data_IF_623018881506
#
_entry.id   IF_623018881506
#
_cell.length_a   1.000
_cell.length_b   1.000
_cell.length_c   1.000
_cell.angle_alpha   90.00
_cell.angle_beta   90.00
_cell.angle_gamma   90.00
#
_symmetry.space_group_name_H-M   'P 1'
#
loop_
_entity.id
_entity.type
_entity.pdbx_description
1 polymer ?
#
# COMPACT_ATOMS: atom_id res chain seq x y z
N UNK A 1 -3.25 15.35 -8.97
CA UNK A 1 -2.55 14.01 -8.81
C UNK A 1 -1.91 13.03 -7.81
N UNK A 2 -2.65 12.26 -6.95
CA UNK A 2 -1.95 11.49 -5.80
C UNK A 2 -0.67 10.84 -6.35
N UNK A 3 -0.03 10.81 -5.61
CA UNK A 3 1.67 10.68 -5.65
C UNK A 3 1.43 8.96 -5.36
N UNK A 4 0.45 8.87 -4.07
CA UNK A 4 0.12 7.72 -3.57
C UNK A 4 -0.32 6.31 -4.64
N UNK A 5 -1.63 6.95 -5.36
CA UNK A 5 -2.10 6.37 -6.21
C UNK A 5 -1.75 5.85 -7.13
N UNK A 6 -0.73 6.59 -7.40
CA UNK A 6 -0.06 6.85 -9.32
C UNK A 6 1.74 6.33 -9.17
N UNK A 7 1.24 5.38 -7.79
CA UNK A 7 2.81 4.95 -7.23
C UNK A 7 2.60 2.97 -7.86
N UNK A 8 1.71 2.22 -8.41
CA UNK A 8 1.92 1.01 -8.77
C UNK A 8 2.36 1.56 -10.24
N UNK A 9 0.97 2.37 -11.17
CA UNK A 9 1.53 2.42 -12.14
C UNK A 9 3.21 3.07 -12.52
N UNK A 10 3.50 3.74 -12.03
CA UNK A 10 4.96 4.37 -11.89
C UNK A 10 6.36 3.30 -12.03
N UNK A 11 5.70 2.14 -11.22
CA UNK A 11 6.46 0.68 -11.08
C UNK A 11 6.49 -0.41 -11.84
N UNK A 12 5.61 -0.05 -12.98
CA UNK A 12 4.58 -1.17 -14.14
C UNK A 12 3.82 -1.65 -13.64
N UNK A 13 3.11 -1.36 -12.79
CA UNK A 13 1.71 -2.26 -12.85
C UNK A 13 0.98 -1.69 -13.59
N UNK A 14 0.08 -2.70 -14.20
CA UNK A 14 -1.17 -1.97 -15.27
C UNK A 14 -1.99 -1.50 -13.88
N UNK A 15 -2.05 -0.71 -13.47
CA UNK A 15 -3.48 0.03 -12.66
C UNK A 15 -3.37 1.67 -12.64
N UNK A 16 -4.48 2.23 -14.14
CA UNK A 16 -4.46 2.68 -14.05
C UNK A 16 -5.32 4.18 -12.93
N UNK A 17 -5.16 5.28 -13.04
CA UNK A 17 -5.95 6.24 -12.17
C UNK A 17 -7.84 6.80 -13.03
N UNK A 18 -8.34 6.01 -12.34
CA UNK A 18 -10.00 6.15 -13.32
C UNK A 18 -10.81 6.94 -12.09
N UNK A 19 -12.18 7.62 -11.79
CA UNK A 19 -12.71 8.02 -11.24
C UNK A 19 -13.81 7.21 -10.62
N UNK A 20 -13.48 7.22 -9.29
CA UNK A 20 -14.54 6.54 -7.74
C UNK A 20 -15.81 6.18 -8.28
N UNK A 21 -16.51 6.80 -8.79
CA UNK A 21 -17.38 5.83 -9.63
C UNK A 21 -17.49 5.24 -10.61
N UNK A 22 -16.56 5.04 -11.26
CA UNK A 22 -15.90 4.06 -12.32
C UNK A 22 -15.27 2.97 -12.04
N UNK A 23 -14.31 3.57 -11.10
CA UNK A 23 -13.84 2.01 -10.02
C UNK A 23 -15.18 1.05 -8.75
N UNK A 24 -15.56 1.75 -8.65
CA UNK A 24 -16.93 1.56 -7.73
C UNK A 24 -17.80 0.59 -8.49
N UNK A 25 -18.41 1.28 -9.46
CA UNK A 25 -18.91 0.30 -10.55
C UNK A 25 -18.02 -1.08 -10.92
N UNK A 26 -17.28 -0.63 -11.70
CA UNK A 26 -16.25 -2.19 -12.07
C UNK A 26 -16.01 -2.87 -10.69
N UNK A 27 -16.21 -2.82 -9.37
CA UNK A 27 -15.56 -3.36 -8.32
C UNK A 27 -16.96 -4.32 -8.28
N UNK A 28 -18.38 -3.41 -8.38
CA UNK A 28 -19.50 -3.87 -7.73
C UNK A 28 -19.93 -5.27 -8.98
N UNK A 29 -19.65 -4.77 -10.30
CA UNK A 29 -20.08 -5.47 -11.08
C UNK A 29 -18.74 -6.90 -11.02
N UNK A 30 -17.72 -6.49 -11.03
CA UNK A 30 -16.85 -8.08 -10.71
C UNK A 30 -17.25 -8.68 -9.43
N UNK A 31 -17.99 -8.60 -8.33
CA UNK A 31 -17.85 -9.34 -7.35
C UNK A 31 -19.47 -9.89 -7.42
N UNK A 32 -20.47 -9.25 -8.29
CA UNK A 32 -21.55 -9.02 -8.84
C UNK A 32 -21.78 -10.55 -9.74
N UNK A 33 -21.23 -10.46 -10.67
CA UNK A 33 -20.95 -11.62 -12.23
C UNK A 33 -20.63 -13.08 -11.53
N UNK A 34 -20.73 -13.94 -10.27
CA UNK A 34 -20.58 -14.69 -10.18
C UNK A 34 -20.41 -15.84 -10.64
N UNK A 35 -19.78 -17.01 -11.06
CA UNK A 35 -20.36 -18.68 -10.75
C UNK A 35 -19.54 -19.11 -12.43
N UNK A 36 -18.40 -18.59 -13.08
CA UNK A 36 -17.86 -19.21 -14.00
C UNK A 36 -16.49 -20.33 -13.20
N UNK A 37 -15.58 -19.02 -12.88
CA UNK A 37 -14.84 -19.12 -11.95
C UNK A 37 -14.78 -19.04 -10.55
N UNK A 38 -14.99 -19.23 -9.78
CA UNK A 38 -14.86 -19.00 -8.03
C UNK A 38 -13.34 -19.27 -7.46
N UNK A 39 -12.29 -18.31 -8.19
CA UNK A 39 -10.94 -18.40 -7.85
C UNK A 39 -11.13 -17.11 -6.67
N UNK A 40 -10.36 -17.86 -5.58
CA UNK A 40 -9.81 -17.34 -4.36
C UNK A 40 -9.58 -15.36 -4.10
N UNK A 41 -9.29 -14.74 -5.67
CA UNK A 41 -9.61 -13.28 -5.69
C UNK A 41 -11.08 -12.69 -5.14
N UNK A 42 -11.83 -13.49 -5.64
CA UNK A 42 -13.54 -12.54 -5.51
C UNK A 42 -13.65 -12.55 -4.19
N UNK A 43 -13.06 -14.14 -3.21
CA UNK A 43 -13.50 -13.82 -1.71
C UNK A 43 -12.69 -12.79 -1.16
N UNK A 44 -11.44 -12.46 -1.33
CA UNK A 44 -10.69 -11.29 -0.64
C UNK A 44 -11.13 -9.92 -1.28
N UNK A 45 -12.00 -9.66 -1.81
CA UNK A 45 -12.85 -8.43 -2.55
C UNK A 45 -14.37 -8.14 -1.75
N UNK A 46 -14.48 -9.22 -1.07
CA UNK A 46 -15.52 -8.45 -0.45
C UNK A 46 -15.63 -7.95 0.96
N UNK A 47 -14.78 -7.87 1.72
CA UNK A 47 -14.60 -6.60 2.99
C UNK A 47 -14.58 -5.61 1.92
N UNK A 48 -13.46 -5.55 0.78
CA UNK A 48 -13.39 -4.06 0.43
C UNK A 48 -14.45 -3.63 -0.12
N UNK A 49 -15.45 -4.25 -0.94
CA UNK A 49 -16.64 -4.33 -1.50
C UNK A 49 -17.57 -3.66 -0.26
N UNK A 50 -17.60 -4.36 0.71
CA UNK A 50 -18.63 -3.97 1.69
C UNK A 50 -18.12 -2.33 2.01
N UNK A 51 -17.08 -2.20 1.99
CA UNK A 51 -16.52 -0.82 2.64
C UNK A 51 -17.08 0.32 1.21
N UNK A 52 -16.81 -0.19 0.21
CA UNK A 52 -16.50 0.39 -1.07
C UNK A 52 -18.24 1.21 -1.31
N UNK A 53 -19.24 0.37 -0.84
CA UNK A 53 -20.69 0.10 -0.84
C UNK A 53 -21.16 1.09 0.09
N UNK A 54 -20.44 1.76 1.09
CA UNK A 54 -21.37 2.00 2.30
C UNK A 54 -20.54 3.76 2.12
N UNK A 55 -20.32 4.31 0.86
CA UNK A 55 -19.66 5.85 0.44
C UNK A 55 -18.40 5.66 1.23
N UNK A 56 -17.26 5.15 0.49
CA UNK A 56 -15.81 5.21 1.10
C UNK A 56 -15.35 6.92 1.39
N UNK A 57 -15.42 7.48 0.30
CA UNK A 57 -15.06 9.00 0.77
C UNK A 57 -15.55 9.83 1.61
N UNK A 58 -16.48 9.48 2.06
CA UNK A 58 -17.35 10.16 3.57
C UNK A 58 -17.22 9.31 4.84
N UNK A 59 -16.43 7.93 4.87
CA UNK A 59 -16.42 7.58 5.85
C UNK A 59 -14.76 7.20 6.39
N UNK A 60 -13.79 7.29 5.12
CA UNK A 60 -12.61 6.69 5.30
C UNK A 60 -11.57 8.14 5.43
N UNK A 61 -12.39 9.45 5.49
CA UNK A 61 -11.34 10.59 5.29
C UNK A 61 -10.95 10.67 6.79
N UNK A 62 -9.87 10.80 7.06
CA UNK A 62 -9.63 11.09 8.26
C UNK A 62 -9.15 12.39 8.41
N UNK A 63 -9.60 13.02 10.21
CA UNK A 63 -9.39 14.24 10.32
C UNK A 63 -8.09 14.76 10.14
N UNK A 64 -8.02 15.83 9.58
CA UNK A 64 -6.60 16.57 9.93
C UNK A 64 -6.26 16.87 11.72
N UNK A 65 -5.06 16.00 11.81
CA UNK A 65 -4.32 16.16 13.47
C UNK A 65 -3.34 17.53 13.20
N UNK A 66 -3.63 17.94 14.36
CA UNK A 66 -2.82 19.47 14.94
C UNK A 66 -1.39 18.62 15.79
N UNK A 67 -0.33 18.44 14.73
CA UNK A 67 0.60 17.90 15.97
C UNK A 67 1.58 19.46 16.61
N UNK A 68 1.23 20.58 16.85
CA UNK A 68 1.96 21.78 17.08
C UNK A 68 3.01 21.27 18.64
N UNK A 69 1.78 20.33 19.42
CA UNK A 69 2.83 19.85 20.79
C UNK A 69 3.46 18.94 20.46
N UNK A 70 3.79 17.94 19.89
CA UNK A 70 4.36 17.01 19.33
C UNK A 70 5.69 17.50 18.75
N UNK A 71 5.52 18.63 17.65
CA UNK A 71 6.61 19.72 17.35
C UNK A 71 7.50 20.17 18.66
N UNK A 72 6.37 20.81 19.31
CA UNK A 72 6.82 21.67 20.57
C UNK A 72 7.89 20.57 21.35
N UNK A 73 7.51 19.20 21.63
CA UNK A 73 8.46 18.22 22.36
C UNK A 73 9.56 17.45 21.85
N UNK A 74 9.58 17.42 20.80
CA UNK A 74 10.43 16.98 19.41
C UNK A 74 11.41 17.90 19.77
N UNK A 75 11.57 19.56 19.65
CA UNK A 75 12.34 20.24 19.60
C UNK A 75 12.84 20.69 21.14
N UNK A 76 12.33 20.83 21.81
CA UNK A 76 12.67 20.59 23.64
C UNK A 76 13.22 19.44 23.55
N UNK A 77 12.77 18.37 22.98
CA UNK A 77 14.08 16.77 23.21
C UNK A 77 15.50 17.28 22.43
N UNK A 78 15.22 17.67 21.31
CA UNK A 78 16.51 18.03 21.04
C UNK A 78 17.42 18.87 21.25
N UNK A 79 16.91 19.79 22.49
CA UNK A 79 17.54 21.09 22.23
C UNK A 79 18.32 21.09 23.80
N UNK A 80 17.93 19.73 24.39
CA UNK A 80 18.39 19.34 26.49
C UNK A 80 18.62 18.13 26.25
N UNK A 81 18.61 17.24 25.38
CA UNK A 81 19.21 15.73 25.51
C UNK A 81 19.31 15.03 24.67
N UNK A 82 18.84 14.55 23.24
CA UNK A 82 19.19 14.10 22.48
C UNK A 82 20.16 14.55 20.66
N UNK A 83 20.20 16.04 21.11
CA UNK A 83 20.84 16.60 20.12
C UNK A 83 20.32 16.34 18.54
N UNK A 84 19.25 15.52 18.47
CA UNK A 84 18.04 14.71 17.44
C UNK A 84 16.60 15.84 16.87
N UNK A 85 16.72 16.50 16.02
CA UNK A 85 14.79 17.42 15.92
C UNK A 85 14.99 16.21 14.71
N UNK A 86 13.74 15.48 14.77
CA UNK A 86 12.79 14.98 13.64
C UNK A 86 11.37 15.67 14.00
N UNK A 87 11.02 16.43 14.12
CA UNK A 87 9.83 17.73 14.24
C UNK A 87 9.40 18.34 13.05
N UNK A 88 9.97 17.98 11.99
CA UNK A 88 9.62 18.28 10.75
C UNK A 88 8.46 17.08 10.02
N UNK A 89 8.92 15.66 10.71
CA UNK A 89 7.86 14.85 10.28
C UNK A 89 8.52 14.00 9.15
N UNK A 90 7.85 12.71 8.71
CA UNK A 90 8.70 12.09 7.78
C UNK A 90 7.25 11.49 6.98
N UNK A 91 7.50 11.86 5.62
CA UNK A 91 5.73 11.34 4.85
C UNK A 91 6.49 10.13 3.74
N UNK A 92 5.48 9.64 3.51
CA UNK A 92 5.69 8.16 2.52
C UNK A 92 6.15 8.53 1.21
N UNK A 93 7.54 8.18 0.89
CA UNK A 93 8.02 8.89 -0.72
C UNK A 93 7.22 7.79 -1.48
N UNK A 94 7.83 8.01 -2.40
CA UNK A 94 7.36 7.10 -3.50
C UNK A 94 8.28 5.97 -3.98
N UNK A 95 9.64 6.41 -3.26
CA UNK A 95 11.01 5.22 -3.13
C UNK A 95 10.52 4.56 -2.32
N UNK A 96 9.56 5.01 -0.82
CA UNK A 96 9.27 3.54 0.05
C UNK A 96 8.18 3.32 -0.17
N UNK A 97 7.08 3.33 -1.07
CA UNK A 97 6.22 2.72 -1.56
C UNK A 97 6.97 1.63 -2.63
N UNK A 98 7.68 1.95 -3.43
CA UNK A 98 8.46 0.80 -3.83
C UNK A 98 9.17 -0.27 -3.53
N UNK A 99 9.34 -0.02 -2.15
CA UNK A 99 10.51 -1.13 -1.15
C UNK A 99 9.20 -1.78 -0.81
N UNK A 100 7.97 -1.12 0.08
CA UNK A 100 6.89 -2.05 0.01
C UNK A 100 6.33 -2.98 -1.05
N UNK A 101 6.43 -2.25 -2.15
CA UNK A 101 6.29 -3.32 -3.76
C UNK A 101 6.84 -3.90 -3.61
N UNK A 102 8.60 -3.79 -3.35
CA UNK A 102 9.70 -5.24 -3.86
C UNK A 102 9.38 -6.21 -2.46
N UNK A 103 8.93 -5.86 -1.39
CA UNK A 103 9.07 -6.63 -0.07
C UNK A 103 7.68 -7.67 -0.86
N UNK A 104 6.31 -7.29 -1.10
CA UNK A 104 5.24 -7.90 -1.28
C UNK A 104 5.48 -8.80 -2.32
N UNK A 105 6.25 -8.31 -3.53
CA UNK A 105 6.64 -9.00 -4.44
C UNK A 105 7.59 -10.32 -4.02
N UNK A 106 8.78 -10.42 -2.98
CA UNK A 106 9.66 -11.06 -2.89
C UNK A 106 8.80 -12.03 -1.76
N UNK A 107 7.99 -11.95 -0.99
CA UNK A 107 7.23 -12.97 -0.14
C UNK A 107 6.31 -13.28 -1.10
N UNK A 108 6.13 -13.06 -2.50
CA UNK A 108 5.21 -13.82 -3.55
C UNK A 108 3.50 -13.24 -3.19
N UNK A 109 3.10 -12.48 -2.15
CA UNK A 109 2.08 -11.79 -1.91
C UNK A 109 1.36 -11.17 -3.18
N UNK A 110 2.35 -10.21 -3.85
CA UNK A 110 1.74 -9.84 -5.44
C UNK A 110 2.72 -9.90 -6.28
N UNK A 111 2.62 -10.11 -7.71
CA UNK A 111 3.61 -10.47 -9.07
C UNK A 111 4.18 -9.51 -8.92
N UNK A 112 5.59 -9.72 -9.59
CA UNK A 112 6.54 -8.56 -10.12
C UNK A 112 5.54 -7.57 -11.18
N UNK A 113 5.91 -6.70 -11.40
CA UNK A 113 5.69 -5.77 -12.29
C UNK A 113 6.06 -6.19 -14.26
N UNK A 114 4.97 -6.29 -14.61
CA UNK A 114 5.36 -6.88 -16.23
C UNK A 114 5.23 -6.00 -17.12
N UNK A 115 4.58 -4.47 -17.07
CA UNK A 115 4.13 -3.51 -17.46
C UNK A 115 6.06 -2.50 -17.97
N UNK A 116 5.54 -1.43 -18.59
CA UNK A 116 7.24 -0.44 -18.56
C UNK A 116 7.35 0.62 -17.38
N UNK A 117 8.10 0.67 -16.67
CA UNK A 117 7.89 1.15 -15.16
C UNK A 117 9.29 1.28 -14.62
N UNK A 118 9.56 2.04 -13.39
CA UNK A 118 10.57 2.39 -12.93
C UNK A 118 11.30 1.03 -12.32
N UNK A 119 12.27 0.28 -12.01
CA UNK A 119 13.05 -0.44 -11.36
C UNK A 119 11.88 -0.57 -10.04
N UNK A 120 11.35 -1.62 -9.42
CA UNK A 120 11.48 -1.43 -7.86
C UNK A 120 12.78 -1.54 -6.91
N UNK A 121 12.87 -0.63 -6.00
CA UNK A 121 14.14 -0.02 -5.23
C UNK A 121 14.41 -1.49 -4.12
N UNK A 122 15.76 -1.57 -4.56
CA UNK A 122 16.20 -2.90 -3.26
C UNK A 122 15.61 -3.06 -1.83
N UNK A 123 15.68 -4.11 -0.89
CA UNK A 123 15.71 -3.87 -0.13
C UNK A 123 16.13 -4.77 0.81
N UNK A 124 16.46 -4.91 2.21
CA UNK A 124 17.98 -4.95 2.63
C UNK A 124 17.97 -7.00 2.48
N UNK A 125 19.25 -7.00 2.45
CA UNK A 125 19.29 -8.64 2.04
C UNK A 125 19.73 -9.15 3.03
N UNK A 126 18.95 -9.26 4.23
CA UNK A 126 18.69 -9.81 5.60
C UNK A 126 17.01 -10.23 5.66
N UNK A 127 16.48 -9.23 4.69
CA UNK A 127 14.88 -9.28 4.34
C UNK A 127 14.68 -10.60 3.50
N UNK A 128 15.17 -10.35 2.39
CA UNK A 128 15.33 -11.14 1.31
C UNK A 128 15.84 -12.84 1.94
N UNK A 129 17.20 -12.83 2.87
CA UNK A 129 17.61 -14.14 3.67
C UNK A 129 16.17 -14.52 4.42
N UNK A 130 15.70 -13.77 5.41
CA UNK A 130 14.84 -14.44 5.85
C UNK A 130 13.52 -14.84 5.11
N UNK A 131 13.32 -14.19 4.34
CA UNK A 131 12.11 -14.50 3.01
C UNK A 131 12.28 -15.95 2.72
N UNK A 132 13.61 -16.27 1.94
CA UNK A 132 13.61 -17.30 1.49
C UNK A 132 14.07 -18.54 2.85
N UNK A 133 14.51 -18.42 4.13
CA UNK A 133 14.89 -19.24 4.84
C UNK A 133 12.93 -19.69 5.86
N UNK A 134 12.61 -18.89 5.92
CA UNK A 134 10.94 -19.03 6.57
C UNK A 134 10.02 -19.31 5.53
N UNK A 135 10.02 -18.72 4.51
CA UNK A 135 9.06 -19.44 3.45
C UNK A 135 7.70 -19.03 3.86
N UNK A 136 7.50 -18.11 4.71
CA UNK A 136 6.13 -17.35 4.91
C UNK A 136 5.51 -16.61 4.05
N UNK A 137 4.73 -16.33 3.53
CA UNK A 137 4.29 -15.29 2.56
C UNK A 137 3.85 -15.64 1.44
N UNK A 138 2.02 -15.16 1.35
CA UNK A 138 1.50 -15.32 -0.41
C UNK A 138 0.04 -14.98 0.59
N UNK A 139 -0.89 -15.00 -0.62
CA UNK A 139 -2.22 -14.91 -0.42
C UNK A 139 -2.72 -16.22 -0.20
N UNK A 140 -2.59 -16.77 0.73
CA UNK A 140 -2.77 -18.65 1.13
C UNK A 140 -1.00 -18.98 1.22
N UNK A 141 -1.00 -19.27 2.60
CA UNK A 141 0.76 -20.29 2.03
C UNK A 141 0.30 -21.68 1.60
N UNK A 142 0.83 -21.69 0.37
CA UNK A 142 0.83 -23.35 -0.16
C UNK A 142 2.20 -23.84 0.15
N UNK A 143 2.37 -25.15 0.84
CA UNK A 143 3.05 -25.61 1.71
C UNK A 143 2.86 -26.31 0.54
#
# INVERSE_FOLDING_TARGET
MSEFLSALNYYGYDVPEVDYEEWKTRLEEFVLAGSVEKDQQQSALMPLFHMATSDLPSTTRAPELDDRNTVAVLKGDADRWTGVDDSAGEGVTRENIGRYLRFLATIKFLPLPTGRGRELPPISADVEQAQAQWGVGGRGGTA
#
